data_IF_184501377126
#
_entry.id   IF_184501377126
#
_cell.length_a   1.000
_cell.length_b   1.000
_cell.length_c   1.000
_cell.angle_alpha   90.00
_cell.angle_beta   90.00
_cell.angle_gamma   90.00
#
_symmetry.space_group_name_H-M   'P 1'
#
loop_
_entity.id
_entity.type
_entity.pdbx_description
1 polymer ?
#
# COMPACT_ATOMS: atom_id res chain seq x y z
N UNK A 1 -50.88 7.00 -23.41
CA UNK A 1 -50.32 5.94 -24.02
C UNK A 1 -49.34 6.26 -23.76
N UNK A 2 -47.96 5.60 -23.16
CA UNK A 2 -46.63 5.82 -23.11
C UNK A 2 -45.97 4.45 -22.37
N UNK A 3 -46.04 3.51 -22.98
CA UNK A 3 -44.79 2.52 -23.31
C UNK A 3 -43.54 2.66 -21.57
N UNK A 4 -43.47 1.54 -21.04
CA UNK A 4 -42.60 0.26 -21.20
C UNK A 4 -41.34 0.50 -20.83
N UNK A 5 -41.16 0.30 -19.65
CA UNK A 5 -39.39 -0.16 -19.42
C UNK A 5 -39.32 -1.60 -18.87
N UNK A 6 -38.62 -2.28 -20.12
CA UNK A 6 -38.04 -3.24 -19.66
C UNK A 6 -37.36 -3.63 -18.31
N UNK A 7 -37.41 -4.39 -17.77
CA UNK A 7 -36.59 -4.47 -16.14
C UNK A 7 -35.78 -6.37 -17.11
N UNK A 8 -35.25 -5.93 -17.99
CA UNK A 8 -34.04 -6.63 -18.42
C UNK A 8 -33.35 -7.42 -17.00
N UNK A 9 -33.17 -8.09 -16.87
CA UNK A 9 -32.25 -9.08 -15.53
C UNK A 9 -31.14 -9.26 -16.29
N UNK A 10 -30.53 -8.41 -15.76
CA UNK A 10 -28.61 -8.81 -16.70
C UNK A 10 -28.64 -9.32 -15.64
N UNK A 11 -28.19 -10.96 -15.96
CA UNK A 11 -27.46 -12.06 -15.13
C UNK A 11 -26.23 -11.18 -14.88
N UNK A 12 -26.08 -10.94 -13.67
CA UNK A 12 -24.39 -10.09 -13.13
C UNK A 12 -23.84 -11.32 -13.38
N UNK A 13 -22.58 -10.38 -14.42
CA UNK A 13 -21.29 -11.02 -15.21
C UNK A 13 -20.50 -11.40 -13.85
N UNK A 14 -20.68 -11.03 -13.04
CA UNK A 14 -19.71 -10.96 -11.93
C UNK A 14 -19.67 -11.47 -10.35
N UNK A 15 -19.27 -12.88 -10.39
CA UNK A 15 -19.92 -13.60 -9.51
C UNK A 15 -18.62 -13.68 -8.10
N UNK A 16 -19.02 -13.45 -6.83
CA UNK A 16 -18.06 -13.53 -6.09
C UNK A 16 -17.74 -14.59 -5.12
N UNK A 17 -17.16 -15.99 -5.11
CA UNK A 17 -17.42 -17.16 -4.74
C UNK A 17 -17.64 -17.18 -3.13
N UNK A 18 -16.74 -16.14 -2.27
CA UNK A 18 -16.58 -15.85 -0.77
C UNK A 18 -17.78 -14.89 -0.42
N UNK A 19 -18.24 -14.18 -1.10
CA UNK A 19 -19.51 -13.72 -0.06
C UNK A 19 -20.93 -14.39 -1.01
N UNK A 20 -20.25 -14.78 -2.07
CA UNK A 20 -22.11 -16.03 -2.56
C UNK A 20 -22.92 -14.72 -3.01
N UNK A 21 -22.77 -13.66 -4.16
CA UNK A 21 -22.93 -12.02 -4.76
C UNK A 21 -23.07 -12.43 -6.04
N UNK A 22 -23.59 -12.03 -6.90
CA UNK A 22 -23.60 -11.70 -8.42
C UNK A 22 -23.62 -9.68 -8.23
N UNK A 23 -22.75 -9.13 -8.86
CA UNK A 23 -22.70 -8.10 -9.10
C UNK A 23 -22.88 -7.55 -10.55
N UNK A 24 -24.10 -6.48 -10.88
CA UNK A 24 -24.44 -6.36 -12.18
C UNK A 24 -23.20 -5.56 -13.01
N UNK A 25 -22.22 -4.74 -12.50
CA UNK A 25 -21.63 -4.48 -13.15
C UNK A 25 -20.18 -4.42 -12.83
N UNK A 26 -19.25 -4.19 -14.27
CA UNK A 26 -17.55 -4.13 -13.62
C UNK A 26 -17.07 -3.81 -12.05
N UNK A 27 -17.48 -2.31 -12.14
CA UNK A 27 -17.21 -1.32 -11.40
C UNK A 27 -17.65 -1.74 -9.64
N UNK A 28 -18.56 -2.12 -9.89
CA UNK A 28 -19.29 -2.13 -8.39
C UNK A 28 -18.93 -3.87 -8.03
N UNK A 29 -18.37 -4.88 -8.99
CA UNK A 29 -17.46 -5.72 -8.44
C UNK A 29 -16.65 -5.33 -7.75
N UNK A 30 -16.03 -4.57 -8.75
CA UNK A 30 -14.46 -4.03 -8.32
C UNK A 30 -14.22 -3.45 -6.84
N UNK A 31 -15.46 -2.72 -6.54
CA UNK A 31 -15.50 -1.79 -5.45
C UNK A 31 -15.88 -3.12 -4.75
N UNK A 32 -16.53 -3.97 -4.43
CA UNK A 32 -17.00 -5.45 -3.98
C UNK A 32 -15.98 -5.61 -3.02
N UNK A 33 -14.86 -6.36 -3.77
CA UNK A 33 -13.63 -6.91 -3.62
C UNK A 33 -12.64 -6.07 -2.97
N UNK A 34 -12.87 -4.81 -3.09
CA UNK A 34 -12.28 -4.04 -2.27
C UNK A 34 -12.35 -3.63 -0.98
N UNK A 35 -13.71 -3.87 -1.14
CA UNK A 35 -14.87 -3.39 0.36
C UNK A 35 -14.50 -4.17 1.74
N UNK A 36 -14.59 -3.55 2.69
CA UNK A 36 -13.97 -4.17 4.37
C UNK A 36 -14.96 -5.78 4.22
N UNK A 37 -16.13 -5.85 3.80
CA UNK A 37 -16.94 -6.88 3.89
C UNK A 37 -16.61 -8.05 3.55
N UNK A 38 -15.66 -7.96 2.47
CA UNK A 38 -15.51 -8.93 1.05
C UNK A 38 -13.99 -9.44 1.65
N UNK A 39 -13.14 -8.43 2.18
CA UNK A 39 -11.47 -8.62 2.83
C UNK A 39 -11.88 -9.81 4.06
N UNK A 40 -12.97 -8.94 5.05
CA UNK A 40 -13.12 -9.92 6.08
C UNK A 40 -13.62 -11.50 6.01
N UNK A 41 -14.50 -11.77 4.75
CA UNK A 41 -14.65 -12.69 4.61
C UNK A 41 -13.85 -13.75 3.68
N UNK A 42 -12.96 -13.32 3.06
CA UNK A 42 -12.06 -13.80 1.99
C UNK A 42 -10.87 -14.19 2.74
N UNK A 43 -10.85 -13.62 4.14
CA UNK A 43 -9.67 -13.56 5.38
C UNK A 43 -8.48 -13.20 5.10
N UNK A 44 -8.32 -12.49 4.23
CA UNK A 44 -7.45 -10.93 3.58
C UNK A 44 -7.08 -10.61 4.69
N UNK A 45 -8.22 -9.65 5.75
CA UNK A 45 -8.03 -8.96 7.04
C UNK A 45 -7.29 -9.95 8.03
N UNK A 46 -7.28 -11.00 7.83
CA UNK A 46 -6.75 -12.20 9.10
C UNK A 46 -5.42 -12.29 8.51
N UNK A 47 -4.96 -12.17 7.54
CA UNK A 47 -3.79 -12.46 6.82
C UNK A 47 -2.98 -11.20 7.03
N UNK A 48 -3.50 -10.36 6.73
CA UNK A 48 -3.06 -8.75 6.89
C UNK A 48 -2.73 -8.68 7.94
N UNK A 49 -3.29 -8.45 8.95
CA UNK A 49 -3.42 -8.66 10.65
C UNK A 49 -2.50 -9.41 11.54
N UNK A 50 -1.95 -10.50 10.84
CA UNK A 50 -0.64 -11.93 11.37
C UNK A 50 0.68 -11.34 10.55
N UNK A 51 0.44 -10.45 9.92
CA UNK A 51 1.66 -9.58 9.19
C UNK A 51 2.60 -8.64 9.80
N UNK A 52 1.66 -7.84 10.64
CA UNK A 52 1.98 -6.54 10.97
C UNK A 52 1.78 -6.56 12.46
N UNK A 53 2.95 -6.29 13.80
CA UNK A 53 2.83 -6.00 15.18
C UNK A 53 1.14 -5.25 15.14
N UNK A 54 0.55 -5.40 16.20
CA UNK A 54 -0.53 -4.38 16.35
C UNK A 54 0.16 -2.62 16.20
N UNK A 55 -0.22 -2.25 16.27
CA UNK A 55 0.18 -0.90 16.53
C UNK A 55 0.49 -0.36 18.14
N UNK A 56 -0.14 -0.83 18.94
CA UNK A 56 0.20 -1.17 20.39
C UNK A 56 0.73 -1.63 20.41
N UNK A 57 1.67 -2.44 20.36
CA UNK A 57 2.89 -3.00 20.67
C UNK A 57 4.21 -2.68 19.65
N UNK A 58 4.23 -1.72 18.89
CA UNK A 58 5.02 -0.76 17.95
C UNK A 58 6.47 -0.17 19.12
N UNK A 59 7.64 -0.52 18.90
CA UNK A 59 8.81 0.18 19.68
C UNK A 59 9.22 1.26 19.00
N UNK A 60 10.21 2.41 19.67
CA UNK A 60 11.16 2.95 18.63
C UNK A 60 11.94 2.24 18.24
N UNK A 61 12.77 1.18 18.61
CA UNK A 61 13.19 0.02 17.92
C UNK A 61 13.20 -0.45 16.64
N UNK A 62 11.41 -0.74 16.64
CA UNK A 62 11.24 -1.51 15.21
C UNK A 62 11.00 -0.65 14.52
N UNK A 63 10.66 0.60 14.54
CA UNK A 63 10.31 2.14 13.84
C UNK A 63 11.83 2.42 13.26
N UNK A 64 12.98 2.10 13.85
CA UNK A 64 14.63 2.57 13.81
C UNK A 64 14.89 1.57 12.77
N UNK A 65 14.53 0.21 12.89
CA UNK A 65 14.75 -1.00 12.09
C UNK A 65 14.52 -0.34 10.85
N UNK A 66 12.82 0.01 10.65
CA UNK A 66 12.30 0.18 9.55
C UNK A 66 12.85 1.40 9.02
N UNK A 67 13.31 2.38 9.22
CA UNK A 67 14.36 3.43 9.11
C UNK A 67 15.77 3.09 8.36
N UNK A 68 16.25 2.37 9.25
CA UNK A 68 17.52 1.75 8.92
C UNK A 68 17.73 0.50 7.40
N UNK A 69 16.94 0.40 7.61
CA UNK A 69 16.48 -0.63 6.07
C UNK A 69 15.65 -0.15 4.67
N UNK A 70 15.01 0.91 5.03
CA UNK A 70 15.11 2.16 3.66
C UNK A 70 16.29 2.79 3.38
N UNK A 71 17.35 3.51 4.47
CA UNK A 71 18.25 3.67 4.51
C UNK A 71 19.19 3.14 3.50
N UNK A 72 19.53 1.89 3.67
CA UNK A 72 20.00 0.60 3.11
C UNK A 72 19.54 1.08 1.81
N UNK A 73 18.31 0.37 1.49
CA UNK A 73 17.49 0.45 0.54
C UNK A 73 17.54 1.94 -0.92
N UNK A 74 17.50 2.88 0.00
CA UNK A 74 17.40 3.90 -0.88
C UNK A 74 18.72 4.53 -0.63
N UNK A 75 20.05 4.04 -0.50
CA UNK A 75 21.47 4.49 -0.91
C UNK A 75 21.53 5.75 0.22
N UNK A 76 20.88 6.05 0.82
CA UNK A 76 20.67 7.33 1.79
C UNK A 76 21.78 7.61 2.59
N UNK A 77 22.72 8.02 2.72
CA UNK A 77 23.64 8.79 3.30
C UNK A 77 23.54 9.61 4.60
N UNK A 78 23.60 9.51 5.83
CA UNK A 78 23.35 10.17 7.30
C UNK A 78 24.04 11.55 6.51
N UNK A 79 23.45 12.80 7.12
CA UNK A 79 24.22 13.62 7.52
C UNK A 79 25.31 13.65 8.05
N UNK A 80 25.55 13.02 9.02
CA UNK A 80 26.67 12.83 10.13
C UNK A 80 28.40 12.27 9.14
N UNK A 81 27.74 11.45 7.81
CA UNK A 81 28.44 10.74 7.51
C UNK A 81 28.36 11.99 5.69
N UNK A 82 28.36 13.21 5.83
CA UNK A 82 28.25 13.78 4.76
C UNK A 82 29.93 13.89 4.74
N UNK A 83 30.78 13.68 4.26
CA UNK A 83 32.09 14.56 4.41
C UNK A 83 32.03 15.94 3.29
N UNK A 84 32.11 16.94 3.74
CA UNK A 84 32.14 18.45 3.65
C UNK A 84 33.61 18.69 2.76
N UNK A 85 33.98 18.04 1.49
CA UNK A 85 35.20 18.59 1.32
C UNK A 85 35.90 19.50 1.38
N UNK A 86 35.95 20.12 2.45
CA UNK A 86 36.55 21.78 2.57
C UNK A 86 37.95 21.84 2.08
N UNK A 87 37.99 22.51 0.98
CA UNK A 87 38.71 22.21 -0.35
C UNK A 87 39.86 23.01 0.50
N UNK A 88 40.94 22.63 1.19
CA UNK A 88 42.22 22.93 0.97
C UNK A 88 42.80 23.59 0.32
N UNK A 89 42.95 25.33 0.23
CA UNK A 89 43.34 26.52 -0.25
C UNK A 89 44.86 25.46 -0.34
N UNK A 90 45.07 25.38 -1.45
CA UNK A 90 46.72 25.03 -1.90
C UNK A 90 47.08 26.50 -2.75
N UNK A 91 47.46 27.53 -1.71
CA UNK A 91 48.17 28.57 -1.74
C UNK A 91 49.17 28.21 -2.25
N UNK A 92 49.47 27.84 -3.76
CA UNK A 92 51.21 27.56 -4.70
C UNK A 92 51.61 28.62 -5.29
N UNK A 93 51.69 29.96 -4.51
CA UNK A 93 52.25 30.36 -5.39
C UNK A 93 53.75 29.82 -6.06
N UNK A 94 53.93 29.47 -7.19
CA UNK A 94 55.13 29.65 -7.84
C UNK A 94 55.64 30.08 -8.84
N UNK A 95 56.28 30.84 -9.18
CA UNK A 95 56.89 31.66 -10.21
C UNK A 95 56.47 32.01 -11.37
#
# INVERSE_FOLDING_TARGET
MLQAQGSGRTTGAYYCPCCNIYCSDSRTAQQHLAGLSHKKKSGELAADRKRYKDDACLTPADVMALVERKRLELGAIPWSQLRVQEQEKMDVNTH
#
